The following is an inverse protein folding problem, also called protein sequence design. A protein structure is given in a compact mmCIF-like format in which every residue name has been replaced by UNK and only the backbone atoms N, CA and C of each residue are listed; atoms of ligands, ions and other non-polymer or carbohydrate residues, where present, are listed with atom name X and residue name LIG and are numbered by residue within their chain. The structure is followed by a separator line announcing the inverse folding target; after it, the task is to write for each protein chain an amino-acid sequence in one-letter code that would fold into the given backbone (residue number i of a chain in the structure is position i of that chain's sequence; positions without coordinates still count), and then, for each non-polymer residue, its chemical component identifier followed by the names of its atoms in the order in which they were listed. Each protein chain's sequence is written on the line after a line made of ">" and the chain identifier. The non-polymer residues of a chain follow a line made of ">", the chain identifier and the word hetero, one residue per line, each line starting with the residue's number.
data_IF_708986437572
#
_entry.id   IF_708986437572
#
_cell.length_a   1.000
_cell.length_b   1.000
_cell.length_c   1.000
_cell.angle_alpha   90.00
_cell.angle_beta   90.00
_cell.angle_gamma   90.00
#
_symmetry.space_group_name_H-M   'P 1'
#
loop_
_entity.id
_entity.type
_entity.pdbx_description
1 polymer ?
#
# COMPACT_ATOMS: atom_id res chain seq x y z
N UNK A 1 35.33 12.32 -8.48
CA UNK A 1 34.61 11.61 -9.49
C UNK A 1 33.07 11.93 -8.81
N UNK A 2 32.38 12.57 -10.54
CA UNK A 2 31.41 13.18 -10.79
C UNK A 2 30.47 12.21 -10.87
N UNK A 3 29.74 11.70 -9.93
CA UNK A 3 28.42 10.11 -10.10
C UNK A 3 27.38 11.01 -11.34
N UNK A 4 27.29 10.06 -12.54
CA UNK A 4 26.90 10.46 -13.91
C UNK A 4 24.74 10.47 -12.88
N UNK A 5 23.90 11.36 -13.27
CA UNK A 5 22.69 11.34 -12.84
C UNK A 5 22.41 10.33 -13.31
N UNK A 6 21.83 9.38 -12.46
CA UNK A 6 20.86 8.75 -12.48
C UNK A 6 19.55 9.03 -13.03
N UNK A 7 19.43 8.48 -14.27
CA UNK A 7 18.44 8.91 -15.17
C UNK A 7 16.82 8.38 -14.65
N UNK A 8 15.72 8.93 -14.43
CA UNK A 8 14.77 8.55 -13.47
C UNK A 8 14.01 7.82 -14.16
N UNK A 9 13.66 6.47 -14.40
CA UNK A 9 12.62 5.70 -14.93
C UNK A 9 11.36 6.32 -14.69
N UNK A 10 10.91 6.63 -16.10
CA UNK A 10 9.02 6.62 -16.00
C UNK A 10 8.25 5.65 -15.16
N UNK A 11 6.84 6.38 -14.40
CA UNK A 11 5.96 5.76 -13.74
C UNK A 11 5.55 4.26 -14.45
N UNK A 12 5.76 4.59 -15.42
CA UNK A 12 5.32 3.12 -16.41
C UNK A 12 6.38 2.12 -16.18
N UNK A 13 7.86 1.95 -15.06
CA UNK A 13 8.73 1.40 -14.85
C UNK A 13 8.23 0.55 -13.88
N UNK A 14 7.49 1.52 -12.68
CA UNK A 14 7.24 0.85 -12.07
C UNK A 14 5.67 0.20 -11.86
N UNK A 15 5.13 0.51 -12.88
CA UNK A 15 3.84 0.16 -12.51
C UNK A 15 4.34 -1.60 -13.71
N UNK A 16 4.90 -1.79 -14.30
CA UNK A 16 5.21 -3.41 -15.26
C UNK A 16 6.04 -3.72 -13.90
N UNK A 17 6.79 -3.46 -12.98
CA UNK A 17 7.06 -4.23 -11.92
C UNK A 17 6.18 -4.68 -10.52
N UNK A 18 5.19 -3.49 -10.50
CA UNK A 18 4.27 -3.90 -9.92
C UNK A 18 3.47 -5.05 -10.25
N UNK A 19 2.94 -5.23 -11.33
CA UNK A 19 1.95 -5.80 -12.57
C UNK A 19 2.60 -7.24 -12.54
N UNK A 20 4.33 -7.27 -12.63
CA UNK A 20 4.65 -9.14 -12.61
C UNK A 20 4.66 -9.39 -11.78
N UNK A 21 5.38 -8.90 -10.26
CA UNK A 21 5.28 -9.56 -9.06
C UNK A 21 4.08 -9.47 -8.57
N UNK A 22 2.90 -8.88 -8.84
CA UNK A 22 1.58 -9.18 -8.02
C UNK A 22 1.36 -10.61 -8.86
N UNK A 23 0.90 -10.72 -10.23
CA UNK A 23 1.70 -11.76 -10.88
C UNK A 23 2.24 -13.06 -10.49
N UNK A 24 2.83 -13.51 -10.09
CA UNK A 24 3.15 -14.15 -9.31
C UNK A 24 3.15 -14.88 -8.05
N UNK A 25 2.44 -13.90 -7.55
CA UNK A 25 1.48 -14.20 -6.05
C UNK A 25 0.14 -15.09 -6.67
N UNK A 26 0.26 -15.85 -7.08
CA UNK A 26 -0.40 -16.97 -7.72
C UNK A 26 -0.86 -18.33 -6.78
N UNK A 27 -1.87 -19.03 -7.20
CA UNK A 27 -2.27 -20.62 -6.46
C UNK A 27 -1.16 -21.11 -5.79
N UNK A 28 -0.08 -21.13 -6.53
CA UNK A 28 1.08 -22.03 -6.51
C UNK A 28 1.96 -21.00 -5.06
N UNK A 29 2.51 -20.13 -5.28
CA UNK A 29 2.55 -19.24 -4.47
C UNK A 29 1.90 -19.29 -3.12
N UNK A 30 0.45 -19.50 -3.03
CA UNK A 30 -0.15 -19.54 -2.04
C UNK A 30 0.02 -20.87 -1.21
N UNK A 31 -0.43 -21.63 -1.94
CA UNK A 31 0.14 -23.17 -1.83
C UNK A 31 0.90 -23.42 -1.13
N UNK A 32 2.47 -23.11 -1.81
CA UNK A 32 3.73 -23.46 -1.43
C UNK A 32 4.03 -22.03 0.16
N UNK A 33 3.35 -21.29 -0.07
CA UNK A 33 3.43 -20.89 1.64
C UNK A 33 3.00 -21.09 2.41
N UNK A 34 1.87 -21.57 2.40
CA UNK A 34 0.97 -22.62 3.10
C UNK A 34 1.58 -24.09 3.60
N UNK A 35 2.34 -24.40 2.59
CA UNK A 35 3.34 -25.75 3.12
C UNK A 35 4.39 -25.08 3.80
N UNK A 36 4.91 -24.08 3.65
CA UNK A 36 6.42 -23.67 4.14
C UNK A 36 5.86 -23.32 5.43
N UNK A 37 4.78 -23.01 5.95
CA UNK A 37 4.19 -21.90 7.13
C UNK A 37 3.83 -23.49 8.07
N UNK A 38 3.69 -24.67 7.65
CA UNK A 38 3.32 -25.70 8.13
C UNK A 38 4.36 -26.81 8.40
N UNK A 39 5.71 -26.09 7.70
CA UNK A 39 7.30 -27.41 7.77
C UNK A 39 7.57 -27.10 9.25
N UNK A 40 8.42 -27.86 9.66
CA UNK A 40 9.10 -27.30 10.58
C UNK A 40 10.00 -26.55 10.77
N UNK A 41 10.40 -25.79 9.60
CA UNK A 41 11.83 -24.49 9.15
C UNK A 41 11.08 -23.55 10.20
N UNK A 42 10.20 -22.81 10.09
CA UNK A 42 9.17 -21.90 10.62
C UNK A 42 10.09 -22.25 12.67
N UNK A 43 9.38 -23.37 12.81
CA UNK A 43 10.06 -23.72 14.33
C UNK A 43 11.36 -23.55 14.72
N UNK A 44 12.43 -24.37 13.62
CA UNK A 44 13.40 -24.34 13.80
C UNK A 44 14.15 -23.25 13.72
N UNK A 45 13.97 -22.91 12.82
CA UNK A 45 14.66 -21.34 12.49
C UNK A 45 14.05 -19.83 13.33
N UNK A 46 13.08 -20.25 14.13
CA UNK A 46 12.84 -19.43 14.71
C UNK A 46 12.03 -18.11 14.21
N UNK A 47 11.49 -18.08 13.12
CA UNK A 47 11.09 -17.38 11.85
C UNK A 47 9.57 -16.57 12.37
N UNK A 48 9.42 -15.78 12.16
CA UNK A 48 8.23 -14.80 12.63
C UNK A 48 7.71 -14.07 11.77
N UNK A 49 6.36 -14.00 11.92
CA UNK A 49 5.93 -12.60 10.41
C UNK A 49 6.22 -11.46 10.65
N UNK A 50 6.46 -11.27 9.22
CA UNK A 50 7.16 -10.11 8.72
C UNK A 50 6.51 -8.74 9.31
N UNK A 51 5.14 -9.14 9.20
CA UNK A 51 4.11 -7.77 9.98
C UNK A 51 4.30 -7.68 11.22
N UNK A 52 5.36 -6.61 11.43
CA UNK A 52 5.09 -5.84 12.44
C UNK A 52 4.31 -4.28 13.34
N UNK A 53 3.21 -4.60 13.92
CA UNK A 53 2.24 -3.10 13.85
C UNK A 53 3.01 -2.12 14.54
N UNK A 54 4.14 -3.00 15.44
CA UNK A 54 5.12 -1.74 16.29
C UNK A 54 5.95 -1.25 15.29
N UNK A 55 6.27 -1.51 14.05
CA UNK A 55 6.91 -0.48 13.15
C UNK A 55 5.81 1.01 13.02
N UNK A 56 6.64 1.90 13.36
CA UNK A 56 5.95 3.31 12.70
C UNK A 56 6.34 4.10 11.55
N UNK A 57 7.93 3.54 11.29
CA UNK A 57 8.76 4.20 10.22
C UNK A 57 8.87 3.03 8.71
N UNK A 58 8.09 2.97 7.80
CA UNK A 58 8.65 1.76 6.91
C UNK A 58 9.31 2.21 6.15
N UNK A 59 10.17 3.72 5.78
CA UNK A 59 11.09 4.17 5.20
C UNK A 59 12.38 3.32 5.14
N UNK A 60 12.92 3.11 4.15
CA UNK A 60 12.58 3.74 2.30
C UNK A 60 11.59 2.68 1.86
N UNK A 61 10.78 1.51 2.54
CA UNK A 61 9.96 1.16 2.09
C UNK A 61 8.82 1.85 2.16
N UNK A 62 7.31 1.48 1.63
CA UNK A 62 5.89 1.63 1.70
C UNK A 62 4.83 0.43 1.48
N UNK A 63 3.61 0.67 2.46
CA UNK A 63 2.87 0.05 2.47
C UNK A 63 1.95 0.47 1.87
N UNK A 64 0.74 -0.62 1.11
CA UNK A 64 -0.14 0.51 0.14
C UNK A 64 -1.61 -0.45 0.79
N UNK A 65 -2.33 -0.64 1.34
CA UNK A 65 -3.50 -0.94 2.12
C UNK A 65 -4.92 -0.38 1.05
N UNK A 66 -5.27 -1.37 0.00
CA UNK A 66 -6.27 -1.13 -0.86
C UNK A 66 -7.39 -1.16 -0.15
N UNK A 67 -8.06 -0.35 -0.15
CA UNK A 67 -9.84 -0.41 0.73
C UNK A 67 -10.80 -0.03 -0.44
N UNK A 68 -10.57 -0.23 -1.99
CA UNK A 68 -10.68 0.27 -2.61
C UNK A 68 -12.17 -0.30 -2.95
N UNK A 69 -12.46 -1.47 -2.61
CA UNK A 69 -13.27 -2.75 -2.91
C UNK A 69 -13.96 -3.04 -1.60
N UNK A 70 -13.80 -2.30 -0.73
CA UNK A 70 -14.60 -2.62 0.44
C UNK A 70 -16.20 -2.03 0.29
N UNK A 71 -17.08 -2.99 0.82
CA UNK A 71 -18.45 -1.92 0.28
C UNK A 71 -19.24 -1.04 1.44
N UNK A 72 -18.02 0.01 1.64
CA UNK A 72 -18.63 0.90 2.55
C UNK A 72 -19.69 1.74 2.35
N UNK A 73 -19.92 2.05 1.04
CA UNK A 73 -21.11 2.81 0.55
C UNK A 73 -22.18 2.54 0.49
N UNK A 74 -22.22 0.64 0.24
CA UNK A 74 -23.12 -0.60 -0.01
C UNK A 74 -23.96 -0.85 1.46
N UNK A 75 -23.07 -0.28 2.98
CA UNK A 75 -23.58 -0.45 3.66
C UNK A 75 -25.18 -0.02 4.22
N UNK A 76 -26.30 -0.08 4.41
CA UNK A 76 -27.22 0.45 4.54
C UNK A 76 -28.50 -0.39 5.71
N UNK A 77 -28.26 0.00 7.16
CA UNK A 77 -28.71 -0.41 8.62
C UNK A 77 -30.42 -0.08 8.07
N UNK A 78 -31.13 0.36 7.20
CA UNK A 78 -32.44 0.98 7.08
C UNK A 78 -31.96 2.57 7.18
N UNK A 79 -31.51 3.07 7.13
CA UNK A 79 -31.59 4.98 6.89
C UNK A 79 -31.00 5.25 5.83
N UNK A 80 -30.39 4.62 5.11
CA UNK A 80 -29.96 4.89 3.77
C UNK A 80 -28.13 4.64 4.32
N UNK A 81 -27.81 4.67 2.98
CA UNK A 81 -25.90 4.92 2.93
C UNK A 81 -25.05 5.78 3.61
N UNK A 82 -23.96 5.36 4.04
CA UNK A 82 -22.78 6.44 4.12
C UNK A 82 -22.61 7.36 3.43
N UNK A 83 -22.87 8.95 4.23
CA UNK A 83 -22.25 9.89 2.88
C UNK A 83 -20.29 10.09 3.05
N UNK A 84 -19.92 9.81 3.77
CA UNK A 84 -18.56 9.47 4.07
C UNK A 84 -18.01 8.03 4.48
N UNK A 85 -17.21 7.67 4.23
CA UNK A 85 -15.97 6.62 5.29
C UNK A 85 -14.69 7.09 5.22
N UNK A 86 -13.59 7.10 6.04
CA UNK A 86 -12.39 7.34 6.13
C UNK A 86 -11.71 6.55 6.98
N UNK A 87 -10.46 6.38 7.13
CA UNK A 87 -9.27 5.38 7.91
C UNK A 87 -9.48 6.44 9.15
N UNK A 88 -9.29 5.28 11.02
CA UNK A 88 -9.00 6.00 11.53
C UNK A 88 -7.38 6.78 11.69
N UNK A 89 -7.12 7.77 12.76
CA UNK A 89 -5.64 7.99 12.14
C UNK A 89 -4.58 7.26 13.00
N UNK A 90 -3.77 6.88 11.74
CA UNK A 90 -3.01 6.19 11.87
C UNK A 90 -1.85 6.48 11.60
N UNK A 91 -0.74 6.75 12.36
CA UNK A 91 0.33 7.34 12.45
C UNK A 91 1.69 6.61 11.55
N UNK A 92 1.89 5.80 11.02
CA UNK A 92 2.95 4.70 10.32
C UNK A 92 3.27 5.65 9.13
N UNK A 93 4.65 5.96 9.20
CA UNK A 93 4.98 6.73 7.94
C UNK A 93 5.15 5.61 6.92
N UNK A 94 4.79 5.69 5.47
CA UNK A 94 4.91 5.06 4.76
C UNK A 94 3.92 4.29 3.96
N UNK A 95 2.85 4.66 5.28
CA UNK A 95 1.59 3.09 5.02
C UNK A 95 0.34 4.14 4.58
N UNK A 96 -0.02 4.05 3.38
CA UNK A 96 -0.73 4.35 2.30
C UNK A 96 -1.88 3.76 2.47
N UNK A 97 -3.08 4.20 2.64
CA UNK A 97 -4.41 3.66 2.47
C UNK A 97 -5.30 4.58 1.49
N UNK A 98 -5.91 3.86 0.48
CA UNK A 98 -6.53 3.88 -0.84
C UNK A 98 -7.63 3.91 -0.38
N UNK A 99 -8.79 4.59 -0.78
CA UNK A 99 -10.19 4.77 -0.19
C UNK A 99 -10.87 5.19 -1.94
N UNK A 100 -12.03 4.94 -2.21
CA UNK A 100 -12.78 5.48 -3.26
C UNK A 100 -13.86 6.48 -2.69
N UNK A 101 -13.44 7.62 -3.37
CA UNK A 101 -14.44 8.73 -3.21
C UNK A 101 -15.69 8.68 -2.38
N UNK A 102 -16.09 9.02 -1.65
CA UNK A 102 -17.30 9.17 -0.83
C UNK A 102 -18.63 10.47 -1.99
N UNK A 103 -18.02 10.65 -2.92
CA UNK A 103 -18.87 11.60 -4.02
C UNK A 103 -19.21 10.50 -4.91
N UNK A 104 -18.59 8.93 -5.26
CA UNK A 104 -18.95 7.93 -6.09
C UNK A 104 -18.55 8.78 -7.88
N UNK A 105 -17.54 9.24 -7.85
CA UNK A 105 -17.23 10.37 -9.17
C UNK A 105 -16.40 9.49 -9.85
N UNK A 106 -15.98 8.52 -9.35
CA UNK A 106 -15.20 7.13 -9.65
C UNK A 106 -13.27 7.28 -9.32
N UNK A 107 -13.49 8.60 -8.54
CA UNK A 107 -12.10 9.53 -8.21
C UNK A 107 -11.51 8.32 -6.77
N UNK A 108 -10.34 8.47 -6.43
CA UNK A 108 -9.46 8.16 -5.31
C UNK A 108 -9.22 8.82 -4.37
N UNK A 109 -9.43 8.63 -2.86
CA UNK A 109 -8.50 9.04 -1.89
C UNK A 109 -7.46 8.42 -1.27
N UNK A 110 -6.45 8.88 -1.65
CA UNK A 110 -5.21 8.65 -0.62
C UNK A 110 -4.49 9.40 0.76
N UNK A 111 -4.67 8.12 1.62
CA UNK A 111 -4.27 8.90 2.68
C UNK A 111 -2.62 8.65 3.15
N UNK A 112 -1.99 9.73 3.22
CA UNK A 112 -0.53 9.46 2.60
C UNK A 112 -0.20 10.30 4.21
N UNK A 113 0.74 9.12 4.93
CA UNK A 113 1.51 9.96 6.13
C UNK A 113 2.68 9.89 6.25
N UNK A 114 2.99 11.47 5.54
CA UNK A 114 4.60 11.89 5.62
C UNK A 114 5.46 12.37 6.62
N UNK A 115 6.38 12.53 6.79
CA UNK A 115 7.27 13.83 7.95
C UNK A 115 6.90 14.97 6.69
N UNK A 116 6.72 16.08 7.81
CA UNK A 116 6.18 17.55 7.45
C UNK A 116 7.68 17.91 6.52
N UNK A 117 8.28 17.68 6.75
CA UNK A 117 9.64 18.05 5.72
C UNK A 117 9.41 17.12 4.77
N UNK A 118 8.82 16.25 4.19
CA UNK A 118 9.13 16.10 3.07
C UNK A 118 7.84 15.88 1.91
N UNK A 119 6.69 16.39 2.74
CA UNK A 119 5.45 16.87 2.44
C UNK A 119 5.03 17.91 1.23
N UNK A 120 6.14 18.71 1.12
CA UNK A 120 6.21 19.90 0.22
C UNK A 120 6.94 19.11 -0.86
N UNK A 121 8.15 18.10 -0.94
CA UNK A 121 8.83 17.85 -2.27
C UNK A 121 7.83 16.82 -2.45
N UNK A 122 6.77 16.02 -2.06
CA UNK A 122 5.64 14.96 -2.56
C UNK A 122 4.49 16.18 -3.16
N UNK A 123 4.16 17.09 -2.84
CA UNK A 123 3.13 17.58 -3.38
C UNK A 123 4.07 17.84 -4.82
N UNK A 124 4.87 18.77 -4.90
CA UNK A 124 5.54 18.82 -6.24
C UNK A 124 5.85 17.88 -7.47
N UNK A 125 5.74 16.51 -6.87
CA UNK A 125 6.41 15.38 -7.58
C UNK A 125 4.99 15.19 -7.82
N UNK A 126 4.04 14.91 -7.17
CA UNK A 126 2.33 14.06 -7.41
C UNK A 126 1.72 14.66 -8.74
N UNK A 127 2.23 15.45 -9.54
CA UNK A 127 1.77 16.39 -10.87
C UNK A 127 3.04 15.91 -11.92
N UNK A 128 3.94 15.10 -11.74
CA UNK A 128 4.92 15.29 -12.43
C UNK A 128 4.90 13.59 -13.34
N UNK A 129 4.09 13.20 -13.78
CA UNK A 129 4.07 11.57 -14.12
C UNK A 129 4.57 11.80 -15.80
N UNK A 130 6.10 11.34 -15.99
CA UNK A 130 6.26 11.56 -17.07
C UNK A 130 7.04 9.98 -17.01
#
# INVERSE_FOLDING_TARGET
>A
MAEEPEQSRPVKHAVELISREVARINDGYFKFFIDFANSDAVEKDRLVATADAADLVLSPNIEVDSWLRIPFYDMDFGGGRPFFFMPSYLLVEGLLILLPSFLGDGSVDAYVPLFSRDMKTFKNCCYSLD
#
